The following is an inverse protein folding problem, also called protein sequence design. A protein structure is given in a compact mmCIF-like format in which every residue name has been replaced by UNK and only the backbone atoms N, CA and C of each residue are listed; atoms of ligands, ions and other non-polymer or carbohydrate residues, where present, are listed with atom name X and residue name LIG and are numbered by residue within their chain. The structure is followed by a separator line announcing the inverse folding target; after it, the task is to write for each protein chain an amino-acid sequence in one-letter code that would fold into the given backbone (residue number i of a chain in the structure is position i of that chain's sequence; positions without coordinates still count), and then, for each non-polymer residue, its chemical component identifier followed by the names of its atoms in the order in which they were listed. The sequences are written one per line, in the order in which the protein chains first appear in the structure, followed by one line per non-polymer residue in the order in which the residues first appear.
data_IF_852352246864
#
_entry.id   IF_852352246864
#
_cell.length_a   1.000
_cell.length_b   1.000
_cell.length_c   1.000
_cell.angle_alpha   90.00
_cell.angle_beta   90.00
_cell.angle_gamma   90.00
#
_symmetry.space_group_name_H-M   'P 1'
#
loop_
_entity.id
_entity.type
_entity.pdbx_description
1 polymer ?
#
# COMPACT_ATOMS: atom_id res chain seq x y z
N UNK A 1 14.46 12.46 -9.69
CA UNK A 1 14.22 11.62 -9.01
C UNK A 1 14.84 10.68 -8.24
N UNK A 2 15.48 10.66 -7.07
CA UNK A 2 16.14 9.61 -6.67
C UNK A 2 15.78 7.95 -6.19
N UNK A 3 16.19 7.10 -6.30
CA UNK A 3 15.94 5.50 -5.94
C UNK A 3 15.32 5.81 -4.52
N UNK A 4 15.78 6.32 -3.06
CA UNK A 4 15.35 6.91 -2.18
C UNK A 4 13.80 7.42 -2.12
N UNK A 5 14.08 8.36 -2.73
CA UNK A 5 12.65 9.46 -3.10
C UNK A 5 11.43 8.85 -3.52
N UNK A 6 11.63 7.60 -4.56
CA UNK A 6 11.20 7.25 -5.39
C UNK A 6 10.33 6.34 -4.29
N UNK A 7 10.89 5.72 -3.58
CA UNK A 7 10.78 4.19 -1.96
C UNK A 7 10.32 5.09 -1.29
N UNK A 8 10.60 6.39 -1.01
CA UNK A 8 10.04 7.14 0.10
C UNK A 8 8.35 7.38 -0.23
N UNK A 9 8.08 7.89 -2.07
CA UNK A 9 6.90 8.20 -2.25
C UNK A 9 6.29 6.63 -1.84
N UNK A 10 6.81 5.23 -2.40
CA UNK A 10 5.48 4.40 -2.45
C UNK A 10 5.21 3.79 -0.78
N UNK A 11 6.09 4.25 0.04
CA UNK A 11 5.56 4.10 1.08
C UNK A 11 4.82 4.39 1.79
N UNK A 12 4.29 6.08 1.51
CA UNK A 12 3.63 7.26 1.73
C UNK A 12 2.38 6.80 0.92
N UNK A 13 2.26 6.24 -0.35
CA UNK A 13 1.05 5.72 -0.97
C UNK A 13 0.43 4.64 -0.24
N UNK A 14 1.70 3.48 -0.21
CA UNK A 14 1.07 2.49 0.81
C UNK A 14 0.42 2.65 1.81
N UNK A 15 0.94 3.83 2.65
CA UNK A 15 0.15 3.94 3.88
C UNK A 15 -0.91 4.74 3.44
N UNK A 16 -1.51 5.65 2.75
CA UNK A 16 -2.40 6.71 2.87
C UNK A 16 -3.64 5.67 2.10
N UNK A 17 -3.18 4.67 1.29
CA UNK A 17 -4.30 4.07 0.75
C UNK A 17 -4.51 2.65 1.47
N UNK A 18 -3.67 2.38 2.71
CA UNK A 18 -4.25 1.64 3.17
C UNK A 18 -5.53 2.29 4.60
N UNK A 19 -5.15 3.29 4.64
CA UNK A 19 -6.36 4.73 5.66
C UNK A 19 -7.77 5.00 4.88
N UNK A 20 -7.52 4.79 3.31
CA UNK A 20 -8.93 4.56 2.77
C UNK A 20 -9.12 3.26 2.41
N UNK A 21 -9.08 2.18 2.78
CA UNK A 21 -9.57 0.84 2.71
C UNK A 21 -10.34 0.39 3.78
N UNK A 22 -9.51 0.90 4.85
CA UNK A 22 -9.90 0.70 6.21
C UNK A 22 -11.27 1.80 6.81
N UNK A 23 -10.86 2.89 6.59
CA UNK A 23 -12.23 4.19 6.23
C UNK A 23 -13.43 3.54 5.57
N UNK A 24 -13.54 3.47 4.70
CA UNK A 24 -14.52 2.99 3.72
C UNK A 24 -14.57 1.38 4.08
N UNK A 25 -14.21 0.75 4.45
CA UNK A 25 -14.63 -0.76 4.67
C UNK A 25 -14.46 -1.84 3.66
N UNK A 26 -14.90 -2.94 3.80
CA UNK A 26 -14.93 -3.75 2.14
C UNK A 26 -16.07 -4.33 1.79
N UNK A 27 -16.99 -3.34 2.37
CA UNK A 27 -17.82 -3.12 1.68
C UNK A 27 -18.39 -2.50 0.58
N UNK A 28 -17.00 -1.40 0.38
CA UNK A 28 -16.73 -0.21 -0.33
C UNK A 28 -16.74 -0.72 -1.84
N UNK A 29 -17.83 -0.04 -2.70
CA UNK A 29 -17.80 -0.17 -4.46
C UNK A 29 -16.22 -0.25 -4.98
N UNK A 30 -15.52 0.57 -4.06
CA UNK A 30 -13.98 0.58 -4.37
C UNK A 30 -13.77 -0.20 -3.95
N UNK A 31 -13.70 -0.71 -3.25
CA UNK A 31 -12.74 -1.80 -2.27
C UNK A 31 -11.68 -2.52 -3.36
N UNK A 32 -12.06 -3.32 -3.96
CA UNK A 32 -11.54 -4.68 -5.23
C UNK A 32 -10.70 -3.82 -5.74
N UNK A 33 -11.10 -2.28 -6.15
CA UNK A 33 -9.57 -1.84 -6.96
C UNK A 33 -8.71 -0.72 -6.59
N UNK A 34 -9.23 -0.44 -4.69
CA UNK A 34 -7.91 -0.45 -4.10
C UNK A 34 -7.00 -1.56 -3.56
N UNK A 35 -8.01 -2.41 -3.33
CA UNK A 35 -6.87 -4.09 -2.56
C UNK A 35 -5.77 -4.09 -3.98
N UNK A 36 -6.77 -3.79 -5.43
CA UNK A 36 -5.72 -4.43 -6.32
C UNK A 36 -4.47 -3.33 -6.63
N UNK A 37 -4.21 -2.00 -6.19
CA UNK A 37 -3.42 -1.19 -5.93
C UNK A 37 -2.57 -1.49 -4.73
N UNK A 38 -2.98 -2.20 -3.74
CA UNK A 38 -2.33 -1.81 -2.28
C UNK A 38 -1.74 -3.57 -2.92
N UNK A 39 -1.71 -4.61 -3.25
CA UNK A 39 -1.36 -5.63 -4.06
C UNK A 39 -0.19 -5.02 -4.71
N UNK A 40 -0.17 -4.24 -5.68
CA UNK A 40 0.63 -4.00 -6.66
C UNK A 40 2.20 -3.29 -5.72
N UNK A 41 1.19 -2.16 -4.87
CA UNK A 41 2.50 -1.66 -3.75
C UNK A 41 3.14 -2.39 -3.06
N UNK A 42 2.43 -3.43 -2.59
CA UNK A 42 3.07 -4.29 -1.41
C UNK A 42 4.33 -5.44 -2.17
N UNK A 43 3.89 -5.60 -3.32
CA UNK A 43 5.20 -6.37 -4.44
C UNK A 43 5.90 -5.59 -4.61
N UNK A 44 5.97 -4.36 -5.28
CA UNK A 44 6.88 -3.53 -5.27
C UNK A 44 7.79 -2.99 -4.22
N UNK A 45 7.19 -2.89 -3.22
CA UNK A 45 8.32 -2.36 -2.00
C UNK A 45 8.50 -3.80 -0.97
N UNK A 46 7.98 -4.97 -1.59
CA UNK A 46 8.95 -6.17 -1.12
C UNK A 46 10.25 -6.42 -2.20
N UNK A 47 9.78 -6.59 -3.30
CA UNK A 47 11.06 -6.22 -4.72
C UNK A 47 12.00 -5.46 -3.95
N UNK A 48 11.77 -3.95 -3.64
CA UNK A 48 12.82 -3.41 -3.10
C UNK A 48 13.58 -3.52 -1.64
N UNK A 49 13.24 -4.88 -0.99
CA UNK A 49 13.55 -5.73 0.20
C UNK A 49 13.24 -4.31 1.18
N UNK A 50 11.99 -3.28 1.11
CA UNK A 50 11.64 -3.29 2.47
C UNK A 50 10.84 -3.80 3.20
N UNK A 51 10.89 -3.91 4.60
CA UNK A 51 10.46 -4.85 5.61
C UNK A 51 8.70 -4.14 6.11
N UNK A 52 7.73 -5.12 5.70
CA UNK A 52 6.30 -4.20 6.17
C UNK A 52 5.51 -4.73 7.42
N UNK A 53 6.40 -5.36 8.16
CA UNK A 53 5.95 -6.03 9.22
C UNK A 53 4.84 -4.98 10.19
N UNK A 54 5.45 -3.58 9.88
CA UNK A 54 4.88 -2.66 10.74
C UNK A 54 4.09 -1.80 10.22
N UNK A 55 3.96 -2.19 8.62
CA UNK A 55 2.87 -0.61 7.85
C UNK A 55 2.34 -1.39 7.11
N UNK A 56 1.96 -2.83 7.05
CA UNK A 56 0.96 -3.97 6.65
C UNK A 56 -0.21 -3.65 7.66
N UNK A 57 -1.13 -2.76 7.76
CA UNK A 57 -2.11 -3.24 8.47
C UNK A 57 -3.54 -4.03 7.67
N UNK A 58 -3.63 -3.91 6.08
CA UNK A 58 -4.97 -4.53 5.38
C UNK A 58 -4.76 -5.72 5.76
N UNK A 59 -3.29 -6.78 5.59
CA UNK A 59 -3.02 -7.96 5.72
C UNK A 59 -3.87 -8.87 5.18
N UNK A 60 -4.27 -8.66 3.79
CA UNK A 60 -4.74 -9.56 2.88
C UNK A 60 -3.74 -9.98 2.28
#
# INVERSE_FOLDING_TARGET
MTEKEMIQKNIEEFSRLQDYMIEDGKDAKAYKTMLKRYLDLKAILQAFGINLTDIDRIKE
#
